data_IF_172304974924
#
_entry.id   IF_172304974924
#
_cell.length_a   1.000
_cell.length_b   1.000
_cell.length_c   1.000
_cell.angle_alpha   90.00
_cell.angle_beta   90.00
_cell.angle_gamma   90.00
#
_symmetry.space_group_name_H-M   'P 1'
#
loop_
_entity.id
_entity.type
_entity.pdbx_description
1 polymer ?
#
# COMPACT_ATOMS: atom_id res chain seq x y z
N UNK A 1 -20.72 4.93 15.69
CA UNK A 1 -20.11 5.92 16.83
C UNK A 1 -20.95 5.79 18.11
N UNK A 2 -22.29 6.07 18.09
CA UNK A 2 -22.94 6.46 19.40
C UNK A 2 -23.08 5.43 20.18
N UNK A 3 -23.30 3.86 19.84
CA UNK A 3 -22.65 2.70 20.38
C UNK A 3 -21.28 2.37 21.56
N UNK A 4 -20.18 3.30 20.37
CA UNK A 4 -18.57 3.31 21.09
C UNK A 4 -18.68 4.37 22.15
N UNK A 5 -19.78 5.98 21.92
CA UNK A 5 -19.57 6.83 23.10
C UNK A 5 -20.30 6.32 24.15
N UNK A 6 -21.19 5.63 24.21
CA UNK A 6 -22.37 5.37 24.89
C UNK A 6 -21.38 4.46 26.20
N UNK A 7 -20.62 3.26 25.71
CA UNK A 7 -19.58 2.25 26.02
C UNK A 7 -18.60 3.03 26.46
N UNK A 8 -17.87 4.02 26.34
CA UNK A 8 -17.01 5.20 26.99
C UNK A 8 -17.37 5.76 27.83
N UNK A 9 -18.67 6.45 27.95
CA UNK A 9 -19.72 7.25 28.66
C UNK A 9 -19.59 6.23 29.93
N UNK A 10 -20.62 5.13 29.94
CA UNK A 10 -21.01 4.24 30.94
C UNK A 10 -19.71 3.92 31.67
N UNK A 11 -18.19 3.87 30.91
CA UNK A 11 -16.87 2.90 31.66
C UNK A 11 -16.32 4.18 32.31
N UNK A 12 -16.78 5.38 32.63
CA UNK A 12 -15.86 6.68 33.52
C UNK A 12 -15.95 5.96 34.65
N UNK A 13 -16.88 5.54 35.23
CA UNK A 13 -16.93 4.48 36.12
C UNK A 13 -16.58 3.28 36.29
N UNK A 14 -16.39 2.36 37.29
CA UNK A 14 -16.42 1.08 37.44
C UNK A 14 -17.90 0.56 37.12
N UNK A 15 -17.91 -0.32 36.06
CA UNK A 15 -19.32 -0.78 36.03
C UNK A 15 -19.14 -1.94 36.31
N UNK A 16 -20.27 -2.82 37.19
CA UNK A 16 -19.93 -4.06 37.45
C UNK A 16 -20.77 -5.01 36.77
N UNK A 17 -21.50 -4.88 35.73
CA UNK A 17 -22.26 -5.31 34.54
C UNK A 17 -22.03 -4.85 33.38
N UNK A 18 -21.12 -4.86 32.64
CA UNK A 18 -21.03 -4.26 31.05
C UNK A 18 -21.50 -5.05 30.00
N UNK A 19 -21.93 -4.33 28.97
CA UNK A 19 -22.83 -5.38 27.91
C UNK A 19 -22.31 -6.18 27.60
N UNK A 20 -22.87 -7.73 27.54
CA UNK A 20 -21.71 -9.08 26.94
C UNK A 20 -21.04 -9.39 28.19
N UNK A 21 -20.77 -9.06 29.80
CA UNK A 21 -20.60 -9.75 31.20
C UNK A 21 -19.29 -9.17 31.09
N UNK A 22 -18.41 -8.63 30.13
CA UNK A 22 -17.09 -8.47 30.43
C UNK A 22 -16.50 -7.91 29.75
N UNK A 23 -15.84 -6.18 29.89
CA UNK A 23 -15.54 -5.21 29.29
C UNK A 23 -14.07 -5.61 28.19
N UNK A 24 -14.09 -6.68 27.81
CA UNK A 24 -13.57 -7.17 26.96
C UNK A 24 -14.71 -7.35 25.70
N UNK A 25 -15.74 -7.89 25.85
CA UNK A 25 -16.76 -8.26 25.20
C UNK A 25 -17.58 -7.25 24.72
N UNK A 26 -17.74 -6.00 25.72
CA UNK A 26 -18.08 -4.77 24.91
C UNK A 26 -17.04 -3.77 23.96
N UNK A 27 -15.83 -3.82 24.10
CA UNK A 27 -15.13 -2.95 23.66
C UNK A 27 -14.58 -3.83 22.63
N UNK A 28 -14.37 -4.85 22.31
CA UNK A 28 -13.60 -5.46 21.27
C UNK A 28 -13.84 -5.65 19.76
N UNK A 29 -15.58 -5.57 20.33
CA UNK A 29 -16.20 -6.00 18.79
C UNK A 29 -17.00 -4.42 18.19
N UNK A 30 -16.71 -3.15 19.14
CA UNK A 30 -17.10 -2.23 18.74
C UNK A 30 -15.59 -1.50 18.24
N UNK A 31 -14.74 -1.29 18.82
CA UNK A 31 -13.59 -0.97 18.12
C UNK A 31 -13.03 -1.67 17.05
N UNK A 32 -13.59 -3.19 16.43
CA UNK A 32 -13.16 -4.04 15.57
C UNK A 32 -14.12 -3.01 14.21
N UNK A 33 -15.20 -3.01 14.82
CA UNK A 33 -16.36 -2.73 13.63
C UNK A 33 -15.93 -0.86 13.33
N UNK A 34 -15.48 -0.23 14.54
CA UNK A 34 -14.95 1.16 13.80
C UNK A 34 -13.67 0.97 12.70
N UNK A 35 -12.68 0.32 13.45
CA UNK A 35 -11.77 0.40 12.56
C UNK A 35 -11.78 -0.41 11.15
N UNK A 36 -12.85 -1.55 10.86
CA UNK A 36 -13.14 -1.56 9.40
C UNK A 36 -14.17 -0.61 8.75
N UNK A 37 -14.63 0.52 9.90
CA UNK A 37 -15.46 1.59 9.16
C UNK A 37 -14.38 2.36 8.39
N UNK A 38 -13.17 2.70 9.33
CA UNK A 38 -12.30 3.44 8.86
C UNK A 38 -11.82 3.24 7.81
N UNK A 39 -11.36 1.64 7.36
CA UNK A 39 -10.79 1.29 6.73
C UNK A 39 -11.67 1.26 5.25
N UNK A 40 -12.63 1.17 5.24
CA UNK A 40 -13.47 1.18 3.85
C UNK A 40 -13.77 2.71 3.65
N UNK A 41 -13.96 3.94 4.66
CA UNK A 41 -13.66 5.17 4.19
C UNK A 41 -15.54 5.51 4.41
N UNK A 42 -16.01 4.77 5.57
CA UNK A 42 -17.21 5.18 5.00
C UNK A 42 -17.56 6.57 6.24
N UNK A 43 -16.29 6.44 7.16
CA UNK A 43 -16.36 7.33 8.42
C UNK A 43 -16.39 9.33 7.50
N UNK A 44 -17.03 10.06 8.30
CA UNK A 44 -17.11 11.46 7.75
C UNK A 44 -16.21 11.70 8.91
N UNK A 45 -15.84 12.99 8.72
CA UNK A 45 -14.85 14.03 9.78
C UNK A 45 -15.53 13.87 10.89
N UNK A 46 -16.65 14.28 11.03
CA UNK A 46 -17.48 14.55 11.70
C UNK A 46 -16.98 13.75 12.99
N UNK A 47 -17.50 12.22 12.20
CA UNK A 47 -17.25 10.68 12.58
C UNK A 47 -15.58 10.56 13.24
N UNK A 48 -14.85 11.17 12.18
CA UNK A 48 -13.46 10.82 13.11
C UNK A 48 -12.99 11.73 14.19
N UNK A 49 -13.24 13.24 14.26
CA UNK A 49 -13.35 13.93 15.14
C UNK A 49 -13.60 13.90 16.25
N UNK A 50 -14.95 12.74 16.47
CA UNK A 50 -15.76 12.27 17.77
C UNK A 50 -15.09 11.07 18.04
N UNK A 51 -14.40 10.42 17.08
CA UNK A 51 -13.43 9.07 17.50
C UNK A 51 -12.26 9.63 18.07
N UNK A 52 -11.54 10.08 17.66
CA UNK A 52 -10.30 11.29 18.32
C UNK A 52 -10.66 11.60 19.76
N UNK A 53 -11.31 12.56 19.65
CA UNK A 53 -12.17 12.76 20.86
C UNK A 53 -12.47 11.89 22.41
N UNK A 54 -12.83 10.39 21.69
CA UNK A 54 -12.92 8.99 23.06
C UNK A 54 -11.64 8.82 22.65
N UNK A 55 -11.01 8.63 21.92
CA UNK A 55 -9.46 8.26 22.19
C UNK A 55 -8.58 8.77 22.98
N UNK A 56 -8.57 10.40 23.26
CA UNK A 56 -7.85 11.04 23.87
C UNK A 56 -8.71 12.44 24.30
N UNK A 57 -9.58 12.47 25.09
CA UNK A 57 -10.40 13.89 25.01
C UNK A 57 -8.95 14.81 25.46
N UNK A 58 -8.63 14.80 26.52
CA UNK A 58 -7.55 15.90 26.77
C UNK A 58 -6.72 16.72 25.29
N UNK A 59 -6.89 15.97 24.92
CA UNK A 59 -5.64 16.43 23.47
C UNK A 59 -6.54 16.67 22.25
N UNK A 60 -7.67 15.97 21.98
CA UNK A 60 -8.53 16.54 20.76
C UNK A 60 -9.66 17.62 21.31
N UNK A 61 -10.41 17.00 22.38
CA UNK A 61 -11.48 18.04 22.85
C UNK A 61 -10.89 19.82 23.15
N UNK A 62 -11.26 20.38 22.19
CA UNK A 62 -11.37 22.10 22.50
C UNK A 62 -11.78 22.86 23.58
N UNK A 63 -12.84 21.96 24.49
CA UNK A 63 -13.39 22.15 25.20
C UNK A 63 -13.42 21.93 26.85
N UNK A 64 -11.86 20.39 26.63
CA UNK A 64 -11.27 19.68 28.08
C UNK A 64 -10.95 20.52 29.11
N UNK A 65 -11.41 20.44 29.77
CA UNK A 65 -10.75 21.13 31.23
C UNK A 65 -10.65 20.21 32.31
N UNK A 66 -9.19 20.22 32.26
CA UNK A 66 -8.56 19.52 33.47
C UNK A 66 -8.33 19.89 34.68
N UNK A 67 -8.62 21.00 35.04
CA UNK A 67 -9.06 21.25 36.20
C UNK A 67 -10.49 21.57 36.49
N UNK A 68 -11.10 21.52 35.72
CA UNK A 68 -13.23 21.42 36.24
C UNK A 68 -13.98 20.09 36.28
N UNK A 69 -14.77 20.42 34.58
CA UNK A 69 -15.60 19.10 34.86
C UNK A 69 -15.28 17.68 34.60
N UNK A 70 -14.16 18.17 33.49
CA UNK A 70 -13.54 16.95 32.32
C UNK A 70 -12.41 16.45 33.77
N UNK A 71 -12.49 16.36 35.14
CA UNK A 71 -10.97 15.95 35.99
C UNK A 71 -10.56 14.58 35.78
N UNK A 72 -12.10 13.96 36.03
CA UNK A 72 -12.38 12.67 35.59
C UNK A 72 -12.72 11.76 34.38
N UNK A 73 -12.80 12.27 33.30
CA UNK A 73 -12.78 12.18 32.03
C UNK A 73 -11.45 11.48 31.54
N UNK A 74 -11.73 10.09 31.42
CA UNK A 74 -10.79 9.20 30.56
C UNK A 74 -10.82 8.41 29.45
N UNK A 75 -10.02 9.14 28.39
CA UNK A 75 -10.32 8.66 26.85
C UNK A 75 -9.88 6.76 27.31
N UNK A 76 -10.19 6.37 25.52
CA UNK A 76 -9.82 4.75 26.02
C UNK A 76 -8.58 4.40 26.19
N UNK A 77 -7.72 5.37 25.78
CA UNK A 77 -6.31 5.28 26.08
C UNK A 77 -6.08 5.21 27.26
N UNK A 78 -6.80 5.87 28.60
CA UNK A 78 -6.09 5.73 29.17
C UNK A 78 -7.08 4.96 30.73
N UNK A 79 -8.29 3.90 29.76
CA UNK A 79 -8.75 3.17 30.57
C UNK A 79 -8.45 1.97 30.76
N UNK A 80 -9.11 1.15 31.52
CA UNK A 80 -8.38 -0.01 31.75
C UNK A 80 -9.07 -0.98 31.00
N UNK A 81 -8.29 -1.56 29.67
CA UNK A 81 -8.96 -2.36 28.68
C UNK A 81 -8.08 -3.36 28.78
N UNK A 82 -9.09 -4.67 28.59
CA UNK A 82 -8.27 -6.21 28.46
C UNK A 82 -7.03 -6.18 27.29
N UNK A 83 -6.19 -7.11 26.72
CA UNK A 83 -4.96 -7.22 25.98
C UNK A 83 -5.51 -7.29 24.37
N UNK A 84 -6.94 -7.97 24.51
CA UNK A 84 -7.63 -8.07 23.23
C UNK A 84 -8.38 -6.57 22.69
N UNK A 85 -8.64 -6.27 23.43
CA UNK A 85 -9.36 -4.51 23.06
C UNK A 85 -8.17 -3.51 22.89
N UNK A 86 -6.96 -3.57 23.85
CA UNK A 86 -5.54 -3.31 23.52
C UNK A 86 -5.03 -3.26 21.60
N UNK A 87 -5.13 -4.63 21.41
CA UNK A 87 -4.38 -4.94 20.29
C UNK A 87 -5.57 -4.32 19.19
N UNK A 88 -6.45 -4.41 19.45
CA UNK A 88 -7.41 -3.55 18.51
C UNK A 88 -7.73 -2.27 18.24
N UNK A 89 -7.01 -1.84 19.28
CA UNK A 89 -6.48 -0.07 19.39
C UNK A 89 -5.24 -0.03 18.57
N UNK A 90 -4.30 -0.84 18.42
CA UNK A 90 -3.13 -0.43 18.14
C UNK A 90 -3.40 -0.80 16.34
N UNK A 91 -4.28 -1.54 15.76
CA UNK A 91 -4.84 -1.69 14.68
C UNK A 91 -5.05 -0.33 14.24
N UNK A 92 -5.97 0.33 15.12
CA UNK A 92 -7.03 1.51 14.47
C UNK A 92 -5.77 2.77 14.69
N UNK A 93 -5.03 2.64 15.44
CA UNK A 93 -4.03 3.67 15.40
C UNK A 93 -3.35 3.76 14.42
N UNK A 94 -2.91 2.37 14.23
CA UNK A 94 -2.03 2.12 13.03
C UNK A 94 -2.94 2.72 11.78
N UNK A 95 -3.89 2.16 11.77
CA UNK A 95 -4.46 3.02 10.71
C UNK A 95 -4.84 4.58 10.34
N UNK A 96 -4.81 5.61 11.68
CA UNK A 96 -4.83 6.65 11.98
C UNK A 96 -3.24 7.11 10.79
N UNK A 97 -2.10 6.32 11.91
CA UNK A 97 -0.62 6.96 11.18
C UNK A 97 -1.24 6.41 9.77
N UNK A 98 -1.29 5.42 9.26
CA UNK A 98 -1.34 5.88 7.35
C UNK A 98 -2.14 6.43 6.97
N UNK A 99 -3.12 7.35 7.32
CA UNK A 99 -3.70 8.68 6.94
C UNK A 99 -3.06 9.50 6.97
N UNK A 100 -2.08 9.91 8.09
CA UNK A 100 -1.46 10.83 7.91
C UNK A 100 -0.10 10.76 7.13
N UNK A 101 0.71 9.20 7.17
CA UNK A 101 1.65 9.38 6.05
C UNK A 101 0.66 9.27 4.95
N UNK A 102 -0.20 9.13 4.23
CA UNK A 102 -0.76 9.74 3.36
C UNK A 102 -1.40 11.13 2.91
N UNK A 103 -1.99 11.95 4.03
CA UNK A 103 -1.66 13.42 3.89
C UNK A 103 -0.44 14.25 3.80
N UNK A 104 0.95 13.28 4.21
CA UNK A 104 2.24 13.49 4.02
C UNK A 104 2.76 13.94 2.82
N UNK A 105 1.97 12.26 2.13
CA UNK A 105 2.37 11.74 0.44
C UNK A 105 2.12 12.96 -0.59
N UNK A 106 0.80 13.14 -0.19
CA UNK A 106 -0.48 14.28 -1.16
C UNK A 106 0.27 15.48 -0.51
N UNK A 107 0.49 16.32 0.08
CA UNK A 107 1.00 17.32 0.60
C UNK A 107 2.76 17.74 -0.56
N UNK A 108 2.92 16.68 -0.26
CA UNK A 108 4.37 16.58 -0.86
C UNK A 108 4.56 16.41 -2.57
N UNK A 109 3.73 15.81 -2.96
CA UNK A 109 2.71 15.79 -4.52
C UNK A 109 2.46 17.33 -5.14
N UNK A 110 1.41 18.21 -4.63
CA UNK A 110 0.84 18.85 -4.30
C UNK A 110 2.14 20.06 -4.71
N UNK A 111 2.85 20.73 -3.29
CA UNK A 111 4.36 21.40 -3.64
C UNK A 111 5.04 20.90 -4.46
N UNK A 112 5.24 19.56 -5.09
CA UNK A 112 6.53 19.32 -6.15
C UNK A 112 5.80 19.50 -7.40
N UNK A 113 4.12 19.29 -7.68
CA UNK A 113 3.65 19.83 -9.01
C UNK A 113 3.44 21.47 -8.91
N UNK A 114 3.69 22.11 -8.17
CA UNK A 114 3.63 23.73 -8.24
C UNK A 114 5.21 24.34 -8.21
N UNK A 115 5.94 23.54 -7.73
CA UNK A 115 7.47 23.98 -7.72
C UNK A 115 8.26 23.70 -9.23
N UNK A 116 7.76 22.30 -9.75
CA UNK A 116 7.98 22.04 -11.07
C UNK A 116 7.65 22.73 -12.34
N UNK A 117 6.14 23.11 -11.88
CA UNK A 117 5.70 24.52 -12.67
C UNK A 117 6.48 25.82 -12.67
N UNK A 118 6.63 25.88 -11.72
CA UNK A 118 7.73 26.91 -11.76
C UNK A 118 9.19 26.78 -12.11
N UNK A 119 10.03 26.34 -12.09
CA UNK A 119 10.59 25.54 -12.40
C UNK A 119 11.04 25.50 -13.92
N UNK A 120 9.85 24.87 -14.79
CA UNK A 120 10.02 24.88 -16.12
C UNK A 120 9.90 25.82 -16.67
N UNK A 121 8.96 26.70 -16.17
CA UNK A 121 8.67 28.21 -16.43
C UNK A 121 9.88 29.10 -16.69
N UNK A 122 11.14 28.88 -15.03
CA UNK A 122 12.45 29.62 -15.49
C UNK A 122 13.17 28.74 -16.58
N UNK A 123 13.32 28.01 -16.54
CA UNK A 123 13.91 27.15 -17.72
C UNK A 123 13.93 27.35 -19.11
N UNK A 124 12.17 28.11 -18.96
CA UNK A 124 11.97 29.17 -20.67
C UNK A 124 12.30 29.85 -20.51
N UNK A 125 12.41 31.08 -19.77
CA UNK A 125 13.18 32.29 -19.60
C UNK A 125 14.15 31.89 -19.75
N UNK A 126 15.50 31.30 -19.21
CA UNK A 126 16.89 30.53 -19.81
C UNK A 126 17.14 31.21 -21.51
N UNK A 127 16.39 29.61 -21.74
CA UNK A 127 16.30 29.97 -23.38
C UNK A 127 16.09 30.86 -23.70
N UNK A 128 15.39 31.71 -23.60
CA UNK A 128 15.16 32.62 -24.37
C UNK A 128 16.29 33.65 -23.76
N UNK A 129 17.33 33.74 -24.67
CA UNK A 129 18.12 34.98 -24.55
C UNK A 129 17.49 36.33 -24.12
N UNK A 130 18.08 36.48 -22.89
CA UNK A 130 17.50 38.26 -22.87
C UNK A 130 18.31 38.82 -23.38
N UNK A 131 17.70 39.81 -24.38
CA UNK A 131 17.85 41.14 -24.29
C UNK A 131 18.59 42.04 -23.09
N UNK A 132 19.25 43.39 -23.59
CA UNK A 132 20.32 44.08 -22.92
C UNK A 132 18.89 44.43 -21.51
N UNK A 133 17.77 44.43 -22.00
CA UNK A 133 16.47 44.34 -21.11
C UNK A 133 16.19 43.40 -20.09
N UNK A 134 16.92 42.40 -20.18
CA UNK A 134 16.02 41.47 -19.62
C UNK A 134 17.14 41.01 -18.50
N UNK A 135 17.95 41.70 -18.56
CA UNK A 135 19.35 41.58 -17.67
C UNK A 135 19.04 42.52 -16.63
N UNK A 136 18.63 44.13 -17.07
CA UNK A 136 18.42 45.12 -16.21
C UNK A 136 16.96 44.28 -15.33
N UNK A 137 16.02 43.46 -16.03
CA UNK A 137 15.17 43.20 -15.26
C UNK A 137 15.25 42.40 -14.16
N UNK A 138 16.04 41.41 -14.68
CA UNK A 138 16.61 40.20 -13.54
C UNK A 138 17.54 40.76 -12.28
N UNK A 139 18.31 41.83 -12.66
CA UNK A 139 18.93 42.66 -11.92
C UNK A 139 18.80 43.12 -10.43
N UNK A 140 17.29 44.18 -11.24
CA UNK A 140 15.93 44.85 -10.36
C UNK A 140 14.99 43.82 -9.81
N UNK A 141 14.83 42.81 -9.87
CA UNK A 141 14.44 41.28 -9.31
C UNK A 141 15.36 40.98 -8.14
N UNK A 142 16.43 40.80 -8.23
CA UNK A 142 17.23 40.33 -7.36
C UNK A 142 17.63 41.34 -6.26
N UNK A 143 17.31 42.82 -7.00
CA UNK A 143 17.94 43.74 -5.95
C UNK A 143 16.51 43.87 -5.15
N UNK A 144 15.28 43.88 -5.78
CA UNK A 144 13.92 43.84 -4.95
C UNK A 144 13.92 42.91 -4.28
N UNK A 145 13.88 41.15 -4.52
CA UNK A 145 14.59 40.55 -3.51
C UNK A 145 15.49 40.17 -2.67
N UNK A 146 16.52 41.58 -2.38
CA UNK A 146 16.90 41.61 -1.81
C UNK A 146 17.06 42.72 -0.69
N UNK A 147 15.98 43.30 -1.09
CA UNK A 147 15.23 44.33 -0.45
C UNK A 147 13.73 44.36 -0.18
N UNK A 148 13.50 42.77 0.17
CA UNK A 148 12.74 42.56 1.28
C UNK A 148 13.07 41.74 2.53
N UNK A 149 12.66 43.06 3.52
CA UNK A 149 13.29 43.03 4.87
C UNK A 149 13.12 41.88 5.49
N UNK A 150 14.15 41.53 6.64
CA UNK A 150 14.82 40.46 7.22
C UNK A 150 13.46 39.64 7.83
N UNK A 151 13.69 38.43 7.89
CA UNK A 151 12.57 37.41 8.13
C UNK A 151 11.91 37.62 9.48
N UNK A 152 10.80 37.88 9.36
CA UNK A 152 9.86 37.84 10.15
C UNK A 152 10.75 36.43 11.48
N UNK A 153 10.73 37.08 12.77
CA UNK A 153 10.79 36.56 14.18
C UNK A 153 10.13 35.50 14.41
N UNK A 154 10.72 34.29 14.15
CA UNK A 154 10.06 33.03 14.15
C UNK A 154 9.19 32.75 15.54
N UNK A 155 8.02 32.93 15.53
CA UNK A 155 7.15 32.30 16.79
C UNK A 155 7.26 31.10 17.39
N UNK A 156 7.66 30.47 18.17
CA UNK A 156 7.79 29.25 18.56
C UNK A 156 7.63 28.25 17.79
N UNK A 157 7.65 27.10 17.59
CA UNK A 157 7.27 26.05 16.47
C UNK A 157 5.87 25.46 17.06
N UNK A 158 4.76 26.21 16.88
CA UNK A 158 3.95 25.33 17.47
C UNK A 158 3.77 24.11 16.87
N UNK A 159 3.78 23.08 17.63
CA UNK A 159 3.94 21.20 17.83
C UNK A 159 2.76 21.70 16.96
N UNK A 160 2.88 20.67 15.81
CA UNK A 160 2.22 20.44 14.67
C UNK A 160 1.10 19.07 15.49
N UNK A 161 -0.27 19.06 14.99
CA UNK A 161 -0.97 18.11 15.61
C UNK A 161 -0.23 16.98 15.18
N UNK A 162 0.59 16.93 14.14
CA UNK A 162 1.27 15.34 14.61
C UNK A 162 2.07 15.10 15.47
N UNK A 163 2.71 15.91 15.68
CA UNK A 163 3.81 15.95 17.18
C UNK A 163 3.07 15.49 17.93
N UNK A 164 1.69 16.16 18.46
CA UNK A 164 0.72 16.01 19.68
C UNK A 164 0.52 14.88 19.71
N UNK A 165 -0.11 14.31 18.37
CA UNK A 165 -0.26 12.86 18.45
C UNK A 165 0.94 12.19 18.74
N UNK A 166 2.00 11.85 18.04
CA UNK A 166 2.79 11.30 18.22
C UNK A 166 3.63 11.06 19.68
N UNK A 167 3.60 12.29 20.93
CA UNK A 167 3.98 12.29 21.86
C UNK A 167 2.29 11.44 22.76
N UNK A 168 1.17 11.45 22.34
CA UNK A 168 0.09 10.36 22.85
C UNK A 168 0.38 9.26 22.77
N UNK A 169 0.79 9.31 21.37
CA UNK A 169 1.00 7.56 21.35
C UNK A 169 2.45 6.80 22.01
N UNK A 170 3.60 7.63 22.03
CA UNK A 170 4.62 7.07 22.49
C UNK A 170 4.58 6.91 24.01
N UNK A 171 3.37 7.95 24.63
CA UNK A 171 3.46 8.01 25.96
C UNK A 171 2.36 6.84 26.56
N UNK A 172 1.31 6.76 25.86
CA UNK A 172 0.61 5.42 26.13
C UNK A 172 1.22 3.82 25.80
N UNK A 173 1.92 3.88 24.76
CA UNK A 173 2.26 2.53 24.73
C UNK A 173 3.51 2.06 25.76
N UNK A 174 4.28 3.45 26.23
CA UNK A 174 4.83 3.13 27.18
C UNK A 174 3.91 2.79 29.19
N UNK A 175 2.84 3.44 28.79
CA UNK A 175 2.16 3.31 30.07
C UNK A 175 1.91 2.17 29.97
N UNK A 176 1.37 1.83 28.65
CA UNK A 176 0.54 -0.10 28.71
C UNK A 176 1.41 -0.91 29.02
N UNK A 177 3.29 -0.84 28.72
CA UNK A 177 4.08 -1.72 28.88
C UNK A 177 4.59 -1.66 30.95
N UNK A 178 4.33 -0.27 31.32
CA UNK A 178 4.41 -0.48 32.72
C UNK A 178 3.82 -0.88 33.48
N UNK A 179 2.40 -0.45 33.50
CA UNK A 179 1.47 -0.75 33.90
C UNK A 179 1.29 -2.15 34.23
N UNK A 180 1.41 -3.31 33.51
CA UNK A 180 0.77 -4.77 33.55
C UNK A 180 2.26 -5.55 32.72
N UNK A 181 2.02 -6.42 33.04
CA UNK A 181 2.82 -7.38 32.44
C UNK A 181 2.04 -8.10 30.86
N UNK A 182 2.52 -8.04 29.53
CA UNK A 182 1.92 -8.64 28.72
C UNK A 182 2.49 -9.44 28.73
N UNK A 183 0.83 -10.55 28.21
CA UNK A 183 1.10 -12.13 27.97
C UNK A 183 1.06 -12.64 26.32
N UNK A 184 0.61 -11.76 25.64
CA UNK A 184 0.20 -11.96 24.25
C UNK A 184 1.40 -11.20 23.49
N UNK A 185 1.93 -12.17 22.65
CA UNK A 185 3.05 -11.70 21.68
C UNK A 185 2.98 -10.76 20.76
N UNK A 186 1.63 -11.11 20.31
CA UNK A 186 0.79 -10.47 18.80
C UNK A 186 0.92 -9.14 19.67
N UNK A 187 0.19 -8.82 20.92
CA UNK A 187 -0.12 -7.09 20.75
C UNK A 187 1.34 -6.74 20.95
N UNK A 188 2.42 -6.86 21.70
CA UNK A 188 4.13 -6.31 22.20
C UNK A 188 4.41 -6.58 20.10
N UNK A 189 4.64 -7.07 19.33
CA UNK A 189 5.28 -7.13 18.13
C UNK A 189 4.13 -5.93 17.87
N UNK A 190 2.98 -5.40 17.85
CA UNK A 190 2.40 -4.26 17.18
C UNK A 190 2.30 -2.64 17.90
N UNK A 191 2.46 -3.31 19.26
CA UNK A 191 3.41 -1.86 20.15
C UNK A 191 4.48 -1.91 19.73
N UNK A 192 5.47 -2.62 19.66
CA UNK A 192 6.43 -1.98 19.23
C UNK A 192 6.69 -1.74 18.02
N UNK A 193 6.04 -1.75 16.79
CA UNK A 193 5.78 -1.74 15.12
C UNK A 193 5.17 -0.34 15.73
N UNK A 194 4.39 0.36 16.13
CA UNK A 194 4.07 1.24 16.38
C UNK A 194 4.86 2.24 16.79
N UNK A 195 5.71 2.34 17.81
CA UNK A 195 6.58 2.64 18.62
C UNK A 195 7.73 3.19 17.40
N UNK A 196 8.63 2.10 16.81
CA UNK A 196 9.33 2.70 15.54
C UNK A 196 8.84 3.29 14.50
N UNK A 197 7.58 3.12 14.47
CA UNK A 197 7.10 4.25 13.41
C UNK A 197 7.14 5.18 13.86
N UNK A 198 6.64 5.74 14.82
CA UNK A 198 6.61 7.07 15.24
C UNK A 198 8.27 7.93 15.15
N UNK A 199 9.18 7.03 15.20
CA UNK A 199 10.71 7.49 15.59
C UNK A 199 10.86 7.72 13.90
N UNK A 200 10.82 6.49 12.68
CA UNK A 200 10.70 6.14 11.69
C UNK A 200 10.36 7.05 10.86
N UNK A 201 9.83 8.00 10.97
CA UNK A 201 8.67 9.40 10.44
C UNK A 201 9.33 9.40 9.00
N UNK A 202 10.75 9.58 8.84
CA UNK A 202 11.56 9.88 7.72
C UNK A 202 11.26 8.57 6.84
N UNK A 203 12.13 7.02 7.28
CA UNK A 203 12.38 5.93 6.40
C UNK A 203 10.86 5.53 5.57
N UNK A 204 9.90 5.75 7.17
CA UNK A 204 8.15 5.46 6.75
C UNK A 204 7.91 6.43 5.13
N UNK A 205 8.63 8.16 5.59
CA UNK A 205 8.03 8.78 4.19
C UNK A 205 8.87 8.55 3.07
N UNK A 206 9.87 7.79 3.12
CA UNK A 206 10.73 7.46 1.80
C UNK A 206 10.21 6.50 1.15
N UNK A 207 9.76 5.18 2.01
CA UNK A 207 9.09 4.42 1.27
C UNK A 207 7.99 4.13 0.51
N UNK A 208 6.84 5.48 1.04
CA UNK A 208 5.54 5.50 1.14
C UNK A 208 5.86 6.26 -0.67
N UNK A 209 7.41 7.38 -0.87
CA UNK A 209 7.41 8.24 -1.90
C UNK A 209 7.57 6.73 -3.17
N UNK A 210 8.61 5.95 -2.72
CA UNK A 210 8.96 5.41 -3.52
C UNK A 210 7.83 4.24 -4.22
N UNK A 211 6.50 4.20 -3.80
CA UNK A 211 5.23 3.84 -4.06
C UNK A 211 4.15 4.29 -4.70
N UNK A 212 4.59 5.92 -4.92
CA UNK A 212 3.49 6.46 -5.00
C UNK A 212 4.01 6.96 -6.77
N UNK A 213 2.90 7.65 -7.62
CA UNK A 213 3.05 7.69 -8.86
C UNK A 213 1.96 8.84 -9.41
N UNK A 214 1.84 9.69 -10.06
CA UNK A 214 1.28 10.69 -10.36
C UNK A 214 1.08 10.94 -11.93
N UNK A 215 -0.10 10.66 -11.69
CA UNK A 215 -1.07 10.26 -13.19
C UNK A 215 -2.09 11.44 -13.72
N UNK A 216 -1.93 11.95 -15.13
CA UNK A 216 -2.77 12.65 -15.54
C UNK A 216 -4.13 12.50 -15.17
N UNK A 217 -4.59 13.59 -15.25
CA UNK A 217 -6.40 13.66 -14.96
C UNK A 217 -7.07 13.12 -15.63
N UNK A 218 -6.23 12.50 -17.12
CA UNK A 218 -7.21 12.20 -18.45
C UNK A 218 -7.52 10.80 -18.31
N UNK A 219 -6.63 10.21 -17.38
CA UNK A 219 -6.05 8.65 -17.32
C UNK A 219 -6.52 8.39 -16.23
N UNK A 220 -7.25 9.37 -15.50
CA UNK A 220 -8.20 8.64 -14.43
C UNK A 220 -8.52 7.29 -14.21
N UNK A 221 -9.93 6.98 -15.73
CA UNK A 221 -10.35 6.19 -15.26
C UNK A 221 -10.01 5.14 -15.87
N UNK A 222 -8.90 5.62 -16.69
CA UNK A 222 -7.88 3.74 -17.46
C UNK A 222 -7.41 3.54 -16.27
N UNK A 223 -6.78 4.23 -15.42
CA UNK A 223 -6.15 3.87 -14.29
C UNK A 223 -7.12 3.43 -13.14
N UNK A 224 -8.26 3.27 -12.80
CA UNK A 224 -9.25 2.85 -11.94
C UNK A 224 -9.83 1.68 -12.42
N UNK A 225 -10.04 1.01 -14.06
CA UNK A 225 -10.45 0.05 -14.24
C UNK A 225 -9.14 -0.53 -14.34
N UNK A 226 -7.90 -0.65 -14.25
CA UNK A 226 -6.59 -1.01 -14.13
C UNK A 226 -6.56 -1.59 -12.87
N UNK A 227 -7.15 -0.44 -11.59
CA UNK A 227 -6.94 -1.23 -10.33
C UNK A 227 -7.91 -1.82 -10.38
N UNK A 228 -8.93 -2.39 -10.56
CA UNK A 228 -10.22 -3.15 -10.50
C UNK A 228 -9.79 -4.63 -11.09
N UNK A 229 -9.35 -4.58 -12.43
CA UNK A 229 -8.31 -5.45 -12.40
C UNK A 229 -7.50 -6.66 -11.77
N UNK A 230 -6.61 -5.55 -10.96
CA UNK A 230 -5.21 -5.45 -10.06
C UNK A 230 -6.01 -6.26 -8.80
N UNK A 231 -7.13 -5.43 -8.39
CA UNK A 231 -7.50 -6.31 -7.16
C UNK A 231 -8.24 -7.26 -7.11
N UNK A 232 -8.91 -7.47 -8.24
CA UNK A 232 -8.95 -9.15 -8.38
C UNK A 232 -8.21 -10.27 -8.60
N UNK A 233 -7.02 -9.88 -9.38
CA UNK A 233 -5.70 -10.97 -9.45
C UNK A 233 -5.05 -10.52 -7.78
N UNK A 234 -4.75 -9.34 -6.79
CA UNK A 234 -4.71 -9.99 -5.87
C UNK A 234 -5.61 -10.87 -5.64
N UNK A 235 -6.49 -11.20 -5.04
CA UNK A 235 -7.93 -11.92 -4.30
C UNK A 235 -7.60 -13.50 -4.36
N UNK A 236 -6.97 -13.28 -6.01
CA UNK A 236 -7.16 -15.03 -6.38
C UNK A 236 -5.51 -15.17 -5.55
N UNK A 237 -4.57 -14.71 -5.25
CA UNK A 237 -3.75 -14.99 -4.70
C UNK A 237 -3.39 -16.36 -3.59
N UNK A 238 -3.87 -16.33 -2.91
CA UNK A 238 -4.16 -17.03 -1.75
C UNK A 238 -5.61 -18.49 -1.92
N UNK A 239 -6.07 -17.70 -2.99
CA UNK A 239 -7.08 -19.07 -3.36
C UNK A 239 -6.67 -20.16 -4.27
N UNK A 240 -7.34 -21.55 -4.02
CA UNK A 240 -7.06 -22.45 -5.11
C UNK A 240 -7.83 -22.21 -6.22
N UNK A 241 -6.88 -22.05 -7.22
CA UNK A 241 -7.73 -21.88 -8.28
C UNK A 241 -8.13 -23.27 -9.06
N UNK A 242 -9.22 -22.76 -9.27
CA UNK A 242 -10.62 -23.69 -10.25
C UNK A 242 -10.61 -23.02 -11.69
N UNK A 243 -11.09 -23.69 -12.43
CA UNK A 243 -11.42 -23.48 -14.10
C UNK A 243 -12.04 -21.88 -14.41
N UNK A 244 -12.76 -21.65 -13.72
CA UNK A 244 -13.44 -20.19 -13.21
C UNK A 244 -12.78 -19.14 -13.42
N UNK A 245 -11.50 -19.73 -12.15
CA UNK A 245 -10.34 -18.56 -11.79
C UNK A 245 -9.65 -18.26 -12.56
N UNK A 246 -9.13 -19.62 -13.18
CA UNK A 246 -7.51 -19.54 -14.76
C UNK A 246 -8.77 -18.77 -15.69
N UNK A 247 -9.87 -18.56 -16.02
CA UNK A 247 -10.70 -18.02 -17.06
C UNK A 247 -10.46 -16.58 -16.52
N UNK A 248 -11.07 -16.31 -15.44
CA UNK A 248 -10.99 -14.79 -14.69
C UNK A 248 -10.10 -14.04 -14.85
N UNK A 249 -8.85 -15.06 -15.07
CA UNK A 249 -7.46 -14.29 -15.00
C UNK A 249 -7.28 -13.72 -16.42
N UNK A 250 -7.11 -15.15 -16.91
CA UNK A 250 -7.14 -14.69 -18.65
C UNK A 250 -7.64 -13.43 -18.96
N UNK A 251 -9.48 -13.20 -18.89
CA UNK A 251 -9.59 -12.38 -19.40
C UNK A 251 -9.26 -11.00 -18.79
N UNK A 252 -8.79 -10.66 -17.49
CA UNK A 252 -8.03 -9.61 -16.43
C UNK A 252 -6.81 -9.26 -17.19
N UNK A 253 -5.62 -10.50 -17.42
CA UNK A 253 -4.72 -9.97 -17.89
C UNK A 253 -4.53 -9.21 -19.39
N UNK A 254 -5.84 -9.66 -20.25
CA UNK A 254 -6.24 -9.37 -21.72
C UNK A 254 -6.68 -7.77 -21.18
N UNK A 255 -7.30 -7.25 -20.10
CA UNK A 255 -8.03 -6.41 -20.23
C UNK A 255 -6.97 -5.34 -19.36
N UNK A 256 -5.91 -6.17 -18.57
CA UNK A 256 -4.75 -4.89 -18.32
C UNK A 256 -3.87 -4.71 -20.00
N UNK A 257 -3.37 -5.34 -20.54
CA UNK A 257 -2.51 -5.04 -21.52
C UNK A 257 -3.38 -4.50 -22.47
N UNK A 258 -4.58 -4.50 -22.46
CA UNK A 258 -5.20 -3.83 -23.71
C UNK A 258 -5.20 -1.82 -23.33
N UNK A 259 -5.10 -2.08 -21.83
CA UNK A 259 -5.42 -0.36 -21.18
C UNK A 259 -3.99 0.57 -21.71
N UNK A 260 -4.67 1.44 -22.11
CA UNK A 260 -3.74 2.59 -22.32
C UNK A 260 -2.37 2.96 -21.68
N UNK A 261 -2.74 3.17 -20.78
CA UNK A 261 -2.18 3.38 -19.21
C UNK A 261 -1.07 2.50 -19.08
N UNK A 262 -1.13 1.38 -19.93
CA UNK A 262 -0.11 -0.03 -19.75
C UNK A 262 1.19 0.33 -20.37
N UNK A 263 0.95 1.02 -21.33
CA UNK A 263 2.34 1.21 -22.47
C UNK A 263 2.60 2.93 -21.93
N UNK A 264 1.24 3.98 -21.66
CA UNK A 264 1.69 5.52 -21.45
C UNK A 264 2.49 5.20 -19.88
N UNK A 265 2.30 4.26 -19.07
CA UNK A 265 3.18 4.24 -17.95
C UNK A 265 3.84 2.99 -17.36
N UNK A 266 4.55 2.61 -18.12
CA UNK A 266 5.69 1.30 -17.81
C UNK A 266 5.96 1.18 -16.18
N UNK A 267 6.12 2.52 -15.69
CA UNK A 267 6.93 2.41 -13.94
C UNK A 267 5.76 1.97 -13.79
N UNK A 268 4.20 2.50 -13.56
CA UNK A 268 3.44 2.38 -12.94
C UNK A 268 3.41 0.59 -12.55
N UNK A 269 3.05 -0.09 -13.84
CA UNK A 269 2.92 -1.60 -13.53
C UNK A 269 4.10 -2.36 -12.47
N UNK A 270 5.23 -1.41 -13.03
CA UNK A 270 6.58 -1.72 -11.73
C UNK A 270 6.02 -1.39 -10.58
N UNK A 271 5.84 -0.12 -10.25
CA UNK A 271 5.42 0.12 -8.81
C UNK A 271 4.31 -0.81 -8.18
N UNK A 272 3.58 -1.10 -8.60
CA UNK A 272 1.89 -1.88 -8.11
C UNK A 272 2.46 -3.49 -8.53
N UNK A 273 3.79 -3.18 -8.82
CA UNK A 273 3.92 -4.92 -8.65
C UNK A 273 3.58 -6.31 -9.43
N UNK A 274 3.21 -5.35 -10.63
CA UNK A 274 1.75 -6.33 -11.20
C UNK A 274 2.31 -7.86 -11.75
N UNK A 275 3.69 -7.67 -12.15
CA UNK A 275 4.56 -8.81 -12.53
C UNK A 275 4.70 -9.53 -11.35
N UNK A 276 5.05 -9.11 -10.43
CA UNK A 276 5.36 -10.28 -8.90
C UNK A 276 3.87 -10.85 -8.76
N UNK A 277 3.11 -10.86 -9.17
CA UNK A 277 1.93 -11.01 -8.96
C UNK A 277 1.27 -11.71 -9.95
N UNK A 278 2.03 -11.47 -11.00
CA UNK A 278 1.04 -12.62 -12.12
C UNK A 278 2.02 -13.96 -12.17
N UNK A 279 3.33 -13.59 -11.63
CA UNK A 279 4.37 -14.97 -11.73
C UNK A 279 4.08 -15.90 -10.56
N UNK A 280 3.62 -14.93 -9.16
CA UNK A 280 2.90 -16.32 -8.16
C UNK A 280 2.32 -16.70 -8.70
N UNK A 281 0.93 -16.27 -9.34
CA UNK A 281 -0.26 -16.51 -10.07
C UNK A 281 0.10 -17.86 -10.44
N UNK A 282 1.27 -17.92 -11.61
CA UNK A 282 1.61 -19.22 -12.34
C UNK A 282 2.45 -19.73 -11.62
N UNK A 283 2.97 -18.98 -10.86
CA UNK A 283 3.54 -20.33 -9.76
C UNK A 283 2.81 -21.45 -8.90
N UNK A 284 1.70 -20.58 -8.48
CA UNK A 284 0.44 -21.51 -7.44
C UNK A 284 -0.20 -22.59 -8.65
N UNK A 285 0.12 -22.09 -9.51
CA UNK A 285 -0.96 -23.24 -10.44
C UNK A 285 0.31 -24.36 -11.17
N UNK A 286 0.93 -23.80 -11.31
CA UNK A 286 2.03 -25.00 -12.04
C UNK A 286 2.90 -25.92 -10.96
N UNK A 287 2.90 -25.33 -9.55
CA UNK A 287 3.89 -25.99 -8.43
C UNK A 287 2.65 -27.19 -7.85
N UNK A 288 1.41 -26.91 -7.94
CA UNK A 288 0.20 -28.37 -8.03
C UNK A 288 0.99 -29.03 -9.02
N UNK A 289 0.85 -29.06 -10.00
CA UNK A 289 0.80 -30.07 -11.16
C UNK A 289 2.24 -30.90 -11.22
N UNK A 290 3.16 -30.67 -10.45
CA UNK A 290 4.83 -30.89 -10.22
C UNK A 290 4.13 -32.01 -9.09
N UNK A 291 3.26 -31.92 -8.05
CA UNK A 291 3.00 -32.57 -7.16
C UNK A 291 2.02 -33.79 -7.44
N UNK A 292 1.02 -33.36 -8.42
CA UNK A 292 -0.07 -34.15 -9.17
C UNK A 292 0.37 -35.50 -9.93
N UNK A 293 2.06 -35.15 -10.70
CA UNK A 293 2.44 -35.90 -11.26
C UNK A 293 3.35 -36.76 -10.61
N UNK A 294 3.69 -36.27 -9.58
CA UNK A 294 4.55 -37.51 -8.56
C UNK A 294 3.85 -38.51 -7.54
N UNK A 295 2.38 -37.99 -7.69
CA UNK A 295 1.44 -38.94 -6.88
C UNK A 295 0.84 -40.09 -8.35
N UNK A 296 1.25 -39.77 -9.21
CA UNK A 296 0.64 -40.69 -10.09
C UNK A 296 1.45 -41.92 -10.30
N UNK A 297 1.36 -42.95 -9.79
CA UNK A 297 2.03 -44.62 -10.17
C UNK A 297 1.90 -44.90 -11.43
N UNK A 298 2.87 -45.24 -12.27
CA UNK A 298 2.82 -45.64 -13.50
C UNK A 298 1.27 -47.04 -13.66
N UNK A 299 0.70 -46.72 -13.75
CA UNK A 299 -0.32 -48.49 -13.46
C UNK A 299 -1.57 -47.93 -14.50
N UNK A 300 -1.48 -48.11 -16.00
CA UNK A 300 -2.20 -48.07 -16.85
C UNK A 300 -2.47 -47.03 -17.84
N UNK A 301 -2.75 -47.04 -19.31
CA UNK A 301 -2.91 -46.01 -20.36
C UNK A 301 -4.25 -45.56 -19.58
N UNK A 302 -4.41 -44.40 -19.90
CA UNK A 302 -5.54 -43.78 -19.47
C UNK A 302 -6.80 -43.81 -20.95
N UNK A 303 -7.90 -44.22 -20.62
CA UNK A 303 -9.22 -43.89 -21.51
C UNK A 303 -9.19 -42.31 -21.58
N UNK A 304 -8.93 -41.86 -23.39
CA UNK A 304 -9.31 -40.50 -23.10
C UNK A 304 -10.80 -40.08 -22.91
N UNK A 305 -10.92 -39.42 -22.37
CA UNK A 305 -11.90 -38.25 -22.64
C UNK A 305 -12.76 -37.12 -21.63
N UNK A 306 -12.32 -37.09 -20.50
CA UNK A 306 -12.78 -36.29 -19.57
C UNK A 306 -11.54 -35.16 -18.61
N UNK A 307 -10.59 -35.72 -18.46
CA UNK A 307 -9.04 -35.65 -17.65
C UNK A 307 -8.44 -34.42 -18.55
N UNK A 308 -8.62 -34.30 -20.24
CA UNK A 308 -8.09 -33.61 -21.02
C UNK A 308 -8.45 -32.19 -21.09
N UNK A 309 -9.43 -31.96 -21.34
CA UNK A 309 -10.23 -30.67 -20.99
C UNK A 309 -10.13 -29.99 -19.30
N UNK A 310 -9.68 -29.85 -18.58
CA UNK A 310 -9.10 -29.67 -17.39
C UNK A 310 -7.92 -29.08 -17.73
N UNK A 311 -6.79 -30.22 -18.13
CA UNK A 311 -5.45 -29.74 -18.50
C UNK A 311 -5.11 -28.69 -19.35
N UNK A 312 -5.93 -28.97 -20.16
CA UNK A 312 -5.68 -27.43 -21.13
C UNK A 312 -5.97 -25.89 -20.87
N UNK A 313 -6.95 -25.75 -19.92
CA UNK A 313 -7.47 -24.48 -19.79
C UNK A 313 -6.50 -24.01 -18.76
N UNK A 314 -5.36 -24.58 -18.15
CA UNK A 314 -4.67 -24.19 -17.07
C UNK A 314 -3.09 -23.76 -18.05
N UNK A 315 -2.74 -24.29 -19.16
CA UNK A 315 -1.69 -24.11 -19.72
C UNK A 315 -1.95 -22.95 -20.33
N UNK A 316 -3.29 -22.31 -21.25
CA UNK A 316 -3.74 -21.40 -21.94
C UNK A 316 -3.85 -20.21 -20.61
N UNK A 317 -4.30 -20.45 -19.78
CA UNK A 317 -3.47 -19.55 -18.43
C UNK A 317 -1.93 -19.28 -18.68
N UNK A 318 -1.47 -20.19 -17.72
CA UNK A 318 0.12 -19.90 -17.77
C UNK A 318 0.88 -19.49 -18.91
N UNK A 319 0.05 -19.77 -20.36
CA UNK A 319 0.64 -18.79 -21.61
C UNK A 319 0.25 -17.48 -21.81
N UNK A 320 -0.86 -16.71 -21.09
CA UNK A 320 -1.53 -15.43 -21.06
C UNK A 320 -0.75 -14.73 -19.86
N UNK A 321 -0.51 -15.35 -18.74
CA UNK A 321 0.61 -14.81 -18.00
C UNK A 321 2.04 -14.92 -18.65
N UNK A 322 2.46 -15.49 -19.15
CA UNK A 322 3.87 -15.66 -20.07
C UNK A 322 3.73 -14.13 -21.14
N UNK A 323 2.59 -14.29 -21.94
CA UNK A 323 2.55 -13.18 -22.77
C UNK A 323 2.65 -12.02 -21.79
N UNK A 324 1.61 -11.69 -21.23
CA UNK A 324 1.75 -10.40 -20.22
C UNK A 324 3.20 -10.26 -19.77
N UNK A 325 3.60 -11.09 -19.30
CA UNK A 325 5.01 -10.94 -18.76
C UNK A 325 5.78 -10.34 -20.05
N UNK A 326 6.05 -11.12 -21.32
CA UNK A 326 6.94 -10.60 -22.41
C UNK A 326 6.50 -9.16 -23.05
N UNK A 327 5.42 -8.55 -22.90
CA UNK A 327 4.90 -7.46 -23.58
C UNK A 327 5.21 -6.32 -22.14
N UNK A 328 5.24 -6.90 -20.98
CA UNK A 328 5.68 -6.00 -19.49
C UNK A 328 7.30 -5.59 -19.76
N UNK A 329 8.08 -6.75 -20.35
CA UNK A 329 9.65 -6.52 -20.46
C UNK A 329 10.00 -5.23 -21.77
N UNK A 330 9.20 -5.59 -22.24
CA UNK A 330 8.85 -5.02 -23.90
C UNK A 330 9.27 -3.43 -23.49
N UNK A 331 7.95 -2.99 -22.52
CA UNK A 331 7.75 -1.83 -21.71
C UNK A 331 8.83 -0.90 -21.72
N UNK A 332 9.91 -0.99 -21.35
CA UNK A 332 11.25 -0.69 -20.88
C UNK A 332 12.32 -1.43 -20.21
N UNK A 333 13.23 -0.47 -19.84
CA UNK A 333 14.62 -1.37 -19.80
C UNK A 333 14.54 -1.82 -18.02
N UNK A 334 14.14 -0.88 -17.65
CA UNK A 334 13.96 -0.81 -15.79
C UNK A 334 12.72 -2.22 -16.07
N UNK A 335 11.90 -2.60 -16.40
CA UNK A 335 10.72 -3.45 -16.32
C UNK A 335 11.30 -4.99 -16.80
N UNK A 336 12.59 -4.99 -17.51
CA UNK A 336 13.10 -5.93 -17.56
C UNK A 336 13.91 -6.00 -16.59
N UNK A 337 14.75 -5.08 -16.34
CA UNK A 337 15.26 -5.12 -14.15
C UNK A 337 14.95 -5.75 -13.82
N UNK A 338 13.74 -5.51 -13.09
CA UNK A 338 12.81 -6.21 -12.41
C UNK A 338 12.47 -7.61 -12.56
N UNK A 339 12.32 -8.06 -14.33
CA UNK A 339 12.72 -9.26 -13.89
C UNK A 339 13.68 -10.58 -14.50
N UNK A 340 14.48 -9.45 -14.55
CA UNK A 340 15.77 -10.39 -14.16
C UNK A 340 16.10 -10.64 -12.89
N UNK A 341 15.50 -9.95 -11.83
CA UNK A 341 15.66 -10.03 -10.65
C UNK A 341 14.99 -12.16 -10.27
N UNK A 342 14.22 -11.97 -10.68
CA UNK A 342 13.58 -13.11 -10.65
C UNK A 342 14.00 -14.62 -11.92
N UNK A 343 15.51 -13.85 -12.96
CA UNK A 343 15.88 -14.71 -13.72
C UNK A 343 15.80 -16.21 -13.70
N UNK A 344 16.59 -16.30 -12.68
CA UNK A 344 17.22 -18.00 -12.08
C UNK A 344 16.01 -19.10 -12.15
N UNK A 345 14.36 -17.96 -10.94
CA UNK A 345 13.13 -18.85 -11.09
C UNK A 345 12.83 -19.47 -12.28
N UNK A 346 12.52 -18.43 -13.35
CA UNK A 346 12.18 -18.19 -14.72
C UNK A 346 13.01 -20.04 -15.91
N UNK A 347 14.01 -19.69 -14.93
CA UNK A 347 14.93 -21.18 -16.31
C UNK A 347 14.66 -22.47 -14.98
N UNK A 348 14.71 -22.42 -13.66
CA UNK A 348 14.35 -23.33 -13.43
C UNK A 348 12.84 -24.09 -13.69
N UNK A 349 11.63 -23.02 -13.87
CA UNK A 349 10.72 -23.50 -14.70
C UNK A 349 10.59 -23.33 -16.38
N UNK A 350 11.64 -23.39 -17.00
CA UNK A 350 11.74 -23.59 -18.33
C UNK A 350 11.06 -24.56 -18.96
N UNK A 351 11.33 -25.44 -18.61
CA UNK A 351 10.90 -27.19 -19.37
C UNK A 351 9.08 -26.73 -19.26
N UNK A 352 8.69 -25.99 -18.76
CA UNK A 352 6.81 -26.17 -18.53
C UNK A 352 6.63 -25.24 -19.99
N UNK A 353 5.44 -26.36 -20.64
CA UNK A 353 5.27 -26.37 -21.72
C UNK A 353 6.23 -25.97 -23.50
N UNK A 354 7.38 -26.56 -23.16
CA UNK A 354 8.20 -26.99 -24.23
C UNK A 354 7.69 -27.68 -25.26
N UNK A 355 7.46 -28.91 -24.88
CA UNK A 355 6.66 -30.01 -25.88
C UNK A 355 5.58 -29.65 -26.53
N UNK A 356 5.19 -28.23 -26.71
CA UNK A 356 4.32 -27.97 -27.16
C UNK A 356 4.38 -26.97 -28.21
N UNK A 357 4.51 -27.13 -29.79
CA UNK A 357 5.41 -25.97 -30.57
C UNK A 357 4.69 -25.01 -30.72
N UNK A 358 2.99 -25.08 -30.60
CA UNK A 358 1.68 -24.20 -31.07
C UNK A 358 2.11 -22.87 -29.88
N UNK A 359 2.64 -23.18 -28.93
CA UNK A 359 2.79 -22.60 -27.21
C UNK A 359 4.53 -21.75 -27.60
N UNK A 360 5.36 -21.47 -28.81
CA UNK A 360 6.60 -20.86 -28.71
C UNK A 360 6.23 -19.41 -28.99
N UNK A 361 6.78 -18.57 -28.30
CA UNK A 361 6.57 -17.56 -27.79
C UNK A 361 5.83 -17.22 -26.61
N UNK A 362 5.61 -17.67 -25.83
CA UNK A 362 4.89 -17.93 -24.23
C UNK A 362 4.68 -18.78 -23.23
N UNK A 363 6.02 -19.64 -23.57
CA UNK A 363 6.87 -20.19 -22.31
C UNK A 363 7.87 -19.47 -21.14
N UNK A 364 8.26 -19.82 -20.56
CA UNK A 364 8.69 -19.31 -18.72
C UNK A 364 10.37 -18.66 -19.32
N UNK A 365 10.79 -20.12 -20.72
CA UNK A 365 11.78 -19.72 -21.32
C UNK A 365 12.16 -18.42 -22.25
N UNK A 366 10.69 -17.89 -22.64
CA UNK A 366 10.69 -17.12 -23.75
C UNK A 366 10.44 -15.66 -22.98
N UNK A 367 9.69 -15.35 -21.49
CA UNK A 367 10.21 -14.74 -20.47
C UNK A 367 11.26 -14.05 -19.95
N UNK A 368 12.33 -15.37 -19.61
CA UNK A 368 13.67 -15.64 -19.56
C UNK A 368 14.17 -14.43 -20.50
N UNK A 369 14.40 -15.30 -21.87
CA UNK A 369 14.55 -14.30 -23.28
C UNK A 369 14.42 -12.79 -23.23
N UNK A 370 13.26 -12.39 -23.10
CA UNK A 370 12.58 -11.21 -23.48
C UNK A 370 13.25 -10.11 -22.01
N UNK A 371 13.26 -10.78 -20.60
CA UNK A 371 14.45 -10.33 -19.76
C UNK A 371 15.39 -9.56 -19.99
N UNK A 372 16.56 -10.26 -21.25
CA UNK A 372 17.50 -9.87 -21.42
C UNK A 372 17.65 -9.06 -23.13
N UNK A 373 16.75 -9.21 -23.73
CA UNK A 373 16.87 -8.86 -24.92
C UNK A 373 16.79 -7.43 -25.37
N UNK A 374 18.30 -6.76 -25.88
CA UNK A 374 18.30 -5.91 -26.69
C UNK A 374 19.32 -5.03 -25.26
N UNK A 375 19.52 -5.89 -24.11
CA UNK A 375 19.53 -5.06 -22.56
C UNK A 375 21.18 -5.44 -22.83
N UNK A 376 22.27 -4.43 -22.84
CA UNK A 376 23.42 -5.40 -22.83
C UNK A 376 23.99 -5.10 -21.15
N UNK A 377 23.92 -4.42 -20.33
CA UNK A 377 24.34 -4.55 -19.22
C UNK A 377 23.75 -5.60 -18.45
N UNK A 378 22.67 -6.08 -18.43
CA UNK A 378 22.16 -7.27 -18.02
C UNK A 378 22.71 -8.57 -18.47
N UNK A 379 22.84 -8.43 -20.17
CA UNK A 379 23.50 -9.09 -20.54
C UNK A 379 25.04 -9.68 -20.08
N UNK A 380 25.48 -8.76 -19.71
CA UNK A 380 26.93 -9.11 -18.77
C UNK A 380 26.96 -9.22 -17.27
N UNK A 381 25.82 -8.90 -16.61
CA UNK A 381 25.43 -9.43 -15.59
C UNK A 381 24.88 -10.79 -15.55
N UNK A 382 24.49 -11.81 -16.16
CA UNK A 382 24.49 -12.92 -16.23
C UNK A 382 25.54 -13.72 -15.87
N UNK A 383 25.88 -14.75 -15.07
CA UNK A 383 26.93 -15.46 -14.45
C UNK A 383 26.18 -16.52 -14.55
#
# INVERSE_FOLDING_TARGET
>A
MQALADAVETNQVHNRDPVGGSNENLFLPLIKLVDRLLLVGMMRDEDVEKLLIMINPETWDPTFDKEGKDEHRKGLLHMKMAEGAKLQMCYLLQHLNDIQLRHRVESTIAFAHDFVGDLQTDQLRYKTKPGAFGKLYNIINTVKELEDEPKAIEEPPKKTPEEKFRKVLIQTIVNWAEESQIETPKLVREMFSLLVRQYDSIGELIRALEKTYVINAKTKLDVAEMWVGLSQIRALLPVQMSQEEEELMRKRLWKLVNNHTFFQHPDLIRVLRVHENVMAVMMNTLGRRAQAQSDAQPANPPAADDTSKEKDTSHEMVVACCRFLCYFCRTGRQNQKAMFDHFDFLLENSNILLSRPSLRGSTPLDVAYSSLMENTELALALR
#
